data_IF_966437384007
#
_entry.id   IF_966437384007
#
_cell.length_a   1.000
_cell.length_b   1.000
_cell.length_c   1.000
_cell.angle_alpha   90.00
_cell.angle_beta   90.00
_cell.angle_gamma   90.00
#
_symmetry.space_group_name_H-M   'P 1'
#
loop_
_entity.id
_entity.type
_entity.pdbx_description
1 polymer ?
#
# COMPACT_ATOMS: atom_id res chain seq x y z
N UNK A 1 12.40 43.55 -14.94
CA UNK A 1 12.57 42.74 -13.52
C UNK A 1 11.57 41.67 -13.62
N UNK A 2 11.38 40.54 -12.89
CA UNK A 2 10.24 39.68 -13.17
C UNK A 2 9.22 39.78 -11.71
N UNK A 3 9.36 41.22 -11.32
CA UNK A 3 8.54 41.64 -10.23
C UNK A 3 7.46 42.51 -11.24
N UNK A 4 7.74 43.11 -12.43
CA UNK A 4 7.25 43.90 -13.32
C UNK A 4 6.06 43.39 -13.75
N UNK A 5 6.20 41.73 -14.26
CA UNK A 5 5.21 41.03 -15.27
C UNK A 5 4.10 40.87 -14.83
N UNK A 6 2.49 41.36 -15.41
CA UNK A 6 1.82 41.15 -15.01
C UNK A 6 1.28 39.83 -13.88
N UNK A 7 0.66 40.14 -12.79
CA UNK A 7 -0.14 39.45 -11.98
C UNK A 7 -0.35 37.89 -12.43
N UNK A 8 -1.18 37.96 -13.48
CA UNK A 8 -1.10 36.54 -13.69
C UNK A 8 -0.06 35.71 -14.80
N UNK A 9 0.67 36.25 -14.97
CA UNK A 9 2.31 35.98 -15.46
C UNK A 9 3.08 35.20 -14.24
N UNK A 10 2.92 36.25 -13.50
CA UNK A 10 3.77 35.71 -11.74
C UNK A 10 3.19 34.69 -11.35
N UNK A 11 1.61 34.76 -10.63
CA UNK A 11 0.84 33.75 -10.70
C UNK A 11 1.23 31.97 -11.45
N UNK A 12 0.99 32.09 -12.58
CA UNK A 12 1.32 30.86 -13.53
C UNK A 12 2.68 30.64 -13.25
N UNK A 13 3.90 31.32 -12.97
CA UNK A 13 5.54 30.68 -12.94
C UNK A 13 5.54 30.20 -11.65
N UNK A 14 4.81 31.29 -10.24
CA UNK A 14 4.43 30.30 -8.79
C UNK A 14 3.91 29.01 -9.14
N UNK A 15 2.88 28.96 -9.79
CA UNK A 15 2.24 27.66 -9.50
C UNK A 15 2.97 26.04 -10.29
N UNK A 16 4.14 26.63 -10.88
CA UNK A 16 5.07 25.12 -11.18
C UNK A 16 6.00 25.11 -10.23
N UNK A 17 6.32 25.92 -8.33
CA UNK A 17 7.08 25.83 -7.73
C UNK A 17 6.59 24.42 -6.10
N UNK A 18 7.06 23.61 -5.99
CA UNK A 18 7.20 23.63 -4.48
C UNK A 18 6.76 24.48 -3.70
N UNK A 19 6.19 24.06 -2.53
CA UNK A 19 5.88 24.60 -0.99
C UNK A 19 7.41 24.99 -0.78
N UNK A 20 7.95 24.62 -0.75
CA UNK A 20 9.61 25.40 0.44
C UNK A 20 10.16 25.88 -1.09
N UNK A 21 9.81 26.30 -2.22
CA UNK A 21 10.72 27.24 -3.13
C UNK A 21 9.50 28.68 -3.00
N UNK A 22 8.38 28.15 -3.41
CA UNK A 22 7.51 28.96 -2.79
C UNK A 22 7.81 30.13 -1.49
N UNK A 23 8.25 29.36 -0.70
CA UNK A 23 8.22 30.10 0.50
C UNK A 23 9.84 30.71 0.41
N UNK A 24 10.88 30.34 -0.16
CA UNK A 24 12.20 30.86 -0.69
C UNK A 24 11.79 31.99 -1.21
N UNK A 25 10.87 32.34 -2.43
CA UNK A 25 10.61 33.08 -3.10
C UNK A 25 9.99 34.47 -2.83
N UNK A 26 8.98 33.81 -1.40
CA UNK A 26 7.65 34.72 -0.57
C UNK A 26 9.18 35.70 0.39
N UNK A 27 10.20 35.27 0.71
CA UNK A 27 11.09 36.22 1.49
C UNK A 27 12.39 37.09 0.47
N UNK A 28 11.77 37.27 -1.06
CA UNK A 28 12.39 37.94 -1.75
C UNK A 28 12.64 39.00 -1.53
N UNK A 29 11.12 39.30 -1.61
CA UNK A 29 10.57 41.00 -1.70
C UNK A 29 8.95 41.02 -1.25
N UNK A 30 8.81 42.36 -0.95
CA UNK A 30 6.97 42.13 -0.73
C UNK A 30 5.98 41.77 -1.41
N UNK A 31 6.40 42.10 -3.37
CA UNK A 31 6.00 41.94 -3.94
C UNK A 31 5.06 40.31 -4.08
N UNK A 32 6.46 39.61 -4.05
CA UNK A 32 6.45 37.94 -4.27
C UNK A 32 6.12 37.11 -2.85
N UNK A 33 6.35 38.10 -1.83
CA UNK A 33 5.41 37.66 -0.60
C UNK A 33 3.91 37.71 -0.41
N UNK A 34 3.26 38.87 -1.17
CA UNK A 34 1.96 38.86 -1.40
C UNK A 34 1.57 37.94 -2.37
N UNK A 35 2.33 37.77 -3.86
CA UNK A 35 1.69 36.60 -4.73
C UNK A 35 1.65 35.31 -4.34
N UNK A 36 2.76 35.11 -3.61
CA UNK A 36 3.00 33.55 -3.01
C UNK A 36 2.07 32.86 -1.72
N UNK A 37 1.29 33.74 -1.23
CA UNK A 37 0.49 34.13 -0.43
C UNK A 37 -1.16 33.84 -1.00
N UNK A 38 -0.95 33.64 -2.10
CA UNK A 38 -2.47 33.28 -3.15
C UNK A 38 -2.55 32.18 -2.71
N UNK A 39 -4.06 32.05 -1.72
CA UNK A 39 -4.25 30.40 -1.47
C UNK A 39 -4.41 29.52 -2.96
N UNK A 40 -4.94 29.69 -4.16
CA UNK A 40 -4.99 28.71 -4.90
C UNK A 40 -3.95 28.26 -5.38
N UNK A 41 -2.10 28.63 -5.19
CA UNK A 41 -0.95 28.50 -4.89
C UNK A 41 -1.03 27.08 -4.21
N UNK A 42 -1.55 27.36 -2.68
CA UNK A 42 -1.66 26.33 -1.86
C UNK A 42 -2.77 25.18 -2.22
N UNK A 43 -3.78 25.80 -2.96
CA UNK A 43 -5.17 24.44 -3.27
C UNK A 43 -4.68 23.48 -4.16
N UNK A 44 -3.69 23.88 -5.32
CA UNK A 44 -3.13 23.35 -6.10
C UNK A 44 -1.53 22.40 -5.31
N UNK A 45 -1.24 22.87 -4.31
CA UNK A 45 -0.47 21.73 -4.33
C UNK A 45 -1.11 20.85 -3.48
N UNK A 46 -2.00 21.33 -2.22
CA UNK A 46 -2.66 20.03 -1.45
C UNK A 46 -3.00 19.07 -2.17
N UNK A 47 -3.84 19.67 -3.44
CA UNK A 47 -4.81 18.89 -4.70
C UNK A 47 -3.37 17.73 -5.16
N UNK A 48 -2.52 17.92 -5.17
CA UNK A 48 -1.86 17.14 -5.74
C UNK A 48 -1.16 16.20 -4.90
N UNK A 49 -1.14 16.12 -3.73
CA UNK A 49 -1.34 15.18 -2.76
C UNK A 49 -2.68 14.22 -2.59
N UNK A 50 -3.81 14.67 -3.17
CA UNK A 50 -5.06 13.76 -2.87
C UNK A 50 -5.85 13.20 -3.72
N UNK A 51 -6.25 11.95 -3.96
CA UNK A 51 -6.72 11.42 -4.95
C UNK A 51 -7.86 11.93 -5.22
N UNK A 52 -8.62 12.81 -4.58
CA UNK A 52 -9.54 13.46 -4.24
C UNK A 52 -9.53 14.86 -4.49
N UNK A 53 -9.30 15.55 -4.95
CA UNK A 53 -9.80 17.29 -5.16
C UNK A 53 -10.80 17.73 -4.30
N UNK A 54 -10.17 18.31 -3.74
CA UNK A 54 -11.02 19.60 -2.61
C UNK A 54 -10.83 20.91 -2.82
N UNK A 55 -12.16 21.42 -2.58
CA UNK A 55 -12.48 22.89 -2.64
C UNK A 55 -12.81 23.84 -2.21
N UNK A 56 -12.69 23.99 -1.18
CA UNK A 56 -12.39 24.97 0.03
C UNK A 56 -11.37 24.13 1.44
N UNK A 57 -10.96 24.82 2.00
CA UNK A 57 -10.28 24.52 3.11
C UNK A 57 -10.58 23.80 3.90
N UNK A 58 -11.41 23.88 4.41
CA UNK A 58 -12.58 22.80 5.50
C UNK A 58 -12.09 23.85 6.76
N UNK A 59 -12.30 23.57 8.30
CA UNK A 59 -12.10 23.92 8.92
C UNK A 59 -10.74 25.12 9.44
N UNK A 60 -10.06 24.78 8.40
CA UNK A 60 -8.97 26.24 8.20
C UNK A 60 -9.07 27.41 7.72
N UNK A 61 -8.65 28.37 7.76
CA UNK A 61 -9.56 29.88 7.50
C UNK A 61 -8.56 29.43 5.27
N UNK A 62 -7.58 28.98 5.58
CA UNK A 62 -7.26 29.31 4.05
C UNK A 62 -6.38 27.77 3.83
N UNK A 63 -5.65 27.65 2.58
CA UNK A 63 -5.40 26.21 1.76
C UNK A 63 -3.58 27.00 2.53
N UNK A 64 -3.42 28.01 2.45
CA UNK A 64 -2.19 27.85 2.99
C UNK A 64 -1.62 27.37 4.72
N UNK A 65 -2.74 27.89 5.36
CA UNK A 65 -2.98 27.16 6.67
C UNK A 65 -3.04 25.69 6.58
N UNK A 66 -4.10 24.92 6.02
CA UNK A 66 -4.24 23.99 5.86
C UNK A 66 -3.02 22.71 5.77
N UNK A 67 -2.29 23.22 4.12
CA UNK A 67 -0.68 23.00 4.21
C UNK A 67 0.13 22.58 5.03
N UNK A 68 0.47 23.64 5.83
CA UNK A 68 1.18 23.98 7.11
C UNK A 68 0.86 22.84 7.85
N UNK A 69 -0.17 23.10 8.57
CA UNK A 69 -0.97 21.63 9.35
C UNK A 69 -0.56 20.80 9.79
N UNK A 70 -0.50 19.58 8.09
CA UNK A 70 -0.08 18.67 7.86
C UNK A 70 1.61 18.33 7.53
N UNK A 71 1.93 19.76 7.28
CA UNK A 71 3.42 19.55 6.87
C UNK A 71 4.52 18.78 7.94
N UNK A 72 4.97 17.97 7.30
CA UNK A 72 5.59 17.15 6.23
C UNK A 72 4.80 16.21 5.69
N UNK A 73 3.61 15.48 6.60
CA UNK A 73 3.03 14.19 6.11
C UNK A 73 2.39 14.57 5.00
N UNK A 74 1.89 15.37 4.33
CA UNK A 74 1.26 15.15 3.04
C UNK A 74 1.27 13.90 1.82
N UNK A 75 2.71 13.57 2.23
CA UNK A 75 2.92 11.98 1.57
C UNK A 75 1.93 10.81 1.88
N UNK A 76 1.67 10.86 2.86
CA UNK A 76 0.47 10.19 4.09
C UNK A 76 -0.72 8.84 2.37
N UNK A 77 -1.25 10.40 2.78
CA UNK A 77 -2.50 10.24 1.61
C UNK A 77 -2.42 10.26 0.38
N UNK A 78 -1.11 10.91 -0.07
CA UNK A 78 -0.73 11.09 -1.73
C UNK A 78 -0.61 9.18 -2.06
N UNK A 79 -0.19 8.47 -1.17
CA UNK A 79 0.04 7.61 -1.30
C UNK A 79 -0.57 6.20 -1.24
N UNK A 80 -1.73 6.36 -0.64
CA UNK A 80 -3.15 5.96 -0.20
C UNK A 80 -2.91 4.64 0.82
N UNK A 81 -1.87 3.92 0.37
CA UNK A 81 -1.61 2.58 0.76
C UNK A 81 -0.71 1.99 1.33
N UNK A 82 -0.16 1.60 2.97
CA UNK A 82 0.36 1.38 3.64
C UNK A 82 0.19 0.25 4.32
N UNK A 83 1.51 -0.59 4.81
CA UNK A 83 1.31 -1.90 5.20
C UNK A 83 2.63 -2.46 5.73
N UNK A 84 2.79 -2.65 7.23
CA UNK A 84 3.01 -2.90 7.83
C UNK A 84 3.93 -4.10 8.33
N UNK A 85 5.18 -3.79 8.69
CA UNK A 85 5.94 -5.63 9.37
C UNK A 85 5.46 -6.07 10.66
N UNK A 86 4.47 -5.62 10.84
CA UNK A 86 3.62 -6.51 12.45
C UNK A 86 4.36 -8.29 12.19
N UNK A 87 4.44 -8.64 13.12
CA UNK A 87 5.27 -10.04 13.14
C UNK A 87 4.04 -11.07 12.92
N UNK A 88 4.40 -12.22 12.04
CA UNK A 88 3.77 -12.75 10.63
C UNK A 88 2.43 -12.37 10.23
N UNK A 89 1.96 -11.24 10.96
CA UNK A 89 0.07 -11.18 10.37
C UNK A 89 0.11 -9.63 9.12
N UNK A 90 1.11 -8.87 9.64
CA UNK A 90 1.29 -7.83 8.67
C UNK A 90 0.07 -6.86 9.17
N UNK A 91 -0.41 -5.61 8.64
CA UNK A 91 -1.49 -4.70 8.58
C UNK A 91 -1.05 -3.79 7.37
N UNK A 92 -2.39 -4.13 6.72
CA UNK A 92 -2.84 -3.06 5.74
C UNK A 92 -3.48 -2.06 5.86
N UNK A 93 -3.22 -0.38 5.68
CA UNK A 93 -4.13 0.27 6.15
C UNK A 93 -4.08 1.37 4.56
N UNK A 94 -5.28 2.24 4.90
CA UNK A 94 -5.44 2.98 3.92
C UNK A 94 -5.80 3.53 4.34
N UNK A 95 -4.96 5.05 3.41
CA UNK A 95 -4.39 6.76 4.31
C UNK A 95 -5.27 7.61 3.27
N UNK A 96 -6.08 8.36 4.04
CA UNK A 96 -7.04 9.51 3.68
C UNK A 96 -6.66 10.91 4.61
N UNK A 97 -6.94 12.12 3.25
CA UNK A 97 -7.47 13.45 4.49
C UNK A 97 -8.99 13.54 3.90
N UNK A 98 -9.67 13.65 5.02
CA UNK A 98 -10.85 14.32 5.61
C UNK A 98 -10.77 15.89 5.49
N UNK A 99 -11.39 16.44 4.59
CA UNK A 99 -11.31 17.63 4.78
C UNK A 99 -12.44 18.11 5.61
N UNK A 100 -13.68 17.77 5.97
CA UNK A 100 -14.34 17.53 7.00
C UNK A 100 -14.48 18.11 8.55
N UNK A 101 -13.33 17.33 8.48
CA UNK A 101 -12.23 17.12 10.02
C UNK A 101 -11.13 17.81 10.00
N UNK A 102 -10.36 18.07 8.89
CA UNK A 102 -8.93 18.37 8.57
C UNK A 102 -8.03 17.70 9.37
N UNK A 103 -8.08 16.63 9.03
CA UNK A 103 -7.36 15.37 9.87
C UNK A 103 -6.72 14.87 8.62
N UNK A 104 -5.84 14.08 8.64
CA UNK A 104 -5.11 13.34 7.76
C UNK A 104 -5.25 11.32 8.90
N UNK A 105 -6.00 10.67 7.98
CA UNK A 105 -5.96 9.24 8.77
C UNK A 105 -6.26 8.26 8.26
N UNK A 106 -5.82 7.29 8.96
CA UNK A 106 -5.58 5.53 8.15
C UNK A 106 -6.25 4.75 8.95
N UNK A 107 -6.94 3.70 8.30
CA UNK A 107 -7.55 2.95 9.05
C UNK A 107 -6.92 1.40 8.37
N UNK A 108 -7.41 0.25 9.44
CA UNK A 108 -7.34 -0.79 9.06
C UNK A 108 -7.89 -1.58 8.20
N UNK A 109 -7.74 -2.13 6.66
CA UNK A 109 -8.44 -3.14 5.85
C UNK A 109 -8.96 -3.86 6.46
N UNK A 110 -10.19 -4.55 6.75
CA UNK A 110 -10.67 -5.81 7.33
C UNK A 110 -11.43 -6.45 6.12
N UNK A 111 -11.71 -7.47 6.21
CA UNK A 111 -12.50 -8.25 5.34
C UNK A 111 -13.55 -9.14 6.00
N UNK A 112 -15.03 -8.99 6.19
CA UNK A 112 -15.43 -10.00 6.73
C UNK A 112 -15.90 -10.99 5.71
N UNK A 113 -15.74 -12.69 6.16
CA UNK A 113 -15.42 -14.08 5.44
C UNK A 113 -16.91 -13.99 4.72
N UNK A 114 -18.30 -13.68 5.26
CA UNK A 114 -19.69 -14.39 5.57
C UNK A 114 -19.80 -15.57 5.16
N UNK A 115 -21.23 -16.09 5.63
CA UNK A 115 -21.15 -17.37 5.70
C UNK A 115 -20.83 -18.14 4.03
N UNK A 116 -20.27 -18.90 4.08
CA UNK A 116 -19.50 -19.35 2.68
C UNK A 116 -21.42 -20.68 2.46
N UNK A 117 -21.05 -20.66 1.02
CA UNK A 117 -21.82 -21.28 0.05
C UNK A 117 -21.02 -22.55 -0.21
N UNK A 118 -21.65 -23.56 -0.11
CA UNK A 118 -20.92 -25.20 -0.42
C UNK A 118 -21.91 -25.54 -1.63
N UNK A 119 -20.68 -25.17 -3.05
CA UNK A 119 -20.90 -25.75 -4.40
C UNK A 119 -20.13 -27.57 -4.84
N UNK A 120 -20.95 -28.15 -5.25
CA UNK A 120 -20.05 -29.39 -5.87
C UNK A 120 -19.12 -28.81 -7.19
N UNK A 121 -18.12 -28.99 -7.28
CA UNK A 121 -16.82 -29.30 -8.36
C UNK A 121 -17.56 -30.54 -9.46
N UNK A 122 -18.39 -30.35 -10.60
CA UNK A 122 -18.63 -31.34 -11.55
C UNK A 122 -17.50 -32.52 -12.16
N UNK A 123 -16.16 -31.44 -12.28
CA UNK A 123 -14.92 -32.54 -12.83
C UNK A 123 -14.47 -33.27 -11.40
N UNK A 124 -14.76 -32.71 -10.38
CA UNK A 124 -14.18 -33.62 -9.07
C UNK A 124 -14.91 -33.31 -7.84
N UNK A 125 -16.09 -34.08 -7.50
CA UNK A 125 -17.00 -33.69 -6.35
C UNK A 125 -16.52 -34.18 -4.99
N UNK A 126 -15.52 -34.68 -5.00
CA UNK A 126 -14.57 -34.73 -3.80
C UNK A 126 -13.99 -33.91 -3.19
N UNK A 127 -13.55 -32.63 -4.04
CA UNK A 127 -13.19 -31.37 -4.06
C UNK A 127 -14.57 -30.38 -2.41
N UNK A 128 -13.86 -29.70 -1.86
CA UNK A 128 -14.61 -28.66 -1.32
C UNK A 128 -14.80 -27.54 -1.93
N UNK A 129 -16.06 -26.74 -2.20
CA UNK A 129 -15.85 -25.29 -2.81
C UNK A 129 -16.58 -24.96 -1.97
N UNK A 130 -15.81 -23.91 -0.96
CA UNK A 130 -16.83 -23.04 -0.06
C UNK A 130 -16.59 -21.48 -1.16
N UNK A 131 -17.66 -20.42 -1.28
CA UNK A 131 -18.03 -19.92 -2.22
C UNK A 131 -16.95 -18.47 -0.92
N UNK A 132 -16.75 -17.40 -2.46
CA UNK A 132 -15.75 -16.68 -1.00
C UNK A 132 -16.39 -15.10 -1.74
N UNK A 133 -17.02 -14.09 -0.94
CA UNK A 133 -17.40 -13.02 -1.07
C UNK A 133 -17.67 -12.02 0.07
N UNK A 134 -16.55 -11.71 0.19
CA UNK A 134 -16.08 -10.92 1.53
C UNK A 134 -16.95 -9.59 1.25
N UNK A 135 -17.23 -9.08 2.74
CA UNK A 135 -17.68 -7.57 2.83
C UNK A 135 -16.49 -6.97 3.17
N UNK A 136 -15.74 -6.28 2.58
CA UNK A 136 -14.31 -5.55 2.65
C UNK A 136 -14.96 -3.96 3.10
N UNK A 137 -14.02 -3.81 3.98
CA UNK A 137 -14.22 -2.33 4.55
C UNK A 137 -13.31 -1.96 4.88
N UNK A 138 -13.40 -0.26 5.88
CA UNK A 138 -11.79 0.55 6.63
C UNK A 138 -12.97 -0.09 8.25
N UNK A 139 -11.59 -0.43 9.12
CA UNK A 139 -12.17 -0.42 10.67
C UNK A 139 -12.25 1.11 11.08
N UNK A 140 -13.33 2.03 10.95
CA UNK A 140 -13.21 3.35 11.33
C UNK A 140 -13.19 3.54 12.55
N UNK A 141 -13.96 2.70 13.34
CA UNK A 141 -13.82 2.63 14.88
C UNK A 141 -12.34 3.07 15.46
N UNK A 142 -10.99 2.14 15.40
CA UNK A 142 -10.20 2.43 15.74
C UNK A 142 -8.63 2.34 14.52
N UNK A 143 -9.17 4.26 14.40
CA UNK A 143 -7.42 4.36 13.31
C UNK A 143 -6.27 4.08 14.01
N UNK A 144 -5.34 3.49 12.87
CA UNK A 144 -4.03 3.36 13.03
C UNK A 144 -3.05 4.80 13.35
N UNK A 145 -3.60 5.67 12.52
CA UNK A 145 -2.91 7.05 12.53
C UNK A 145 -4.09 8.01 12.55
N UNK A 146 -3.71 9.20 13.35
CA UNK A 146 -4.82 10.13 13.41
C UNK A 146 -3.50 11.58 13.53
N UNK A 147 -3.36 12.75 12.41
CA UNK A 147 -2.59 13.35 12.57
C UNK A 147 -4.01 14.65 12.28
N UNK A 148 -4.39 15.12 13.65
CA UNK A 148 -5.04 16.87 13.82
C UNK A 148 -4.32 17.77 13.97
N UNK A 149 -4.77 19.15 13.40
CA UNK A 149 -4.32 20.34 14.31
C UNK A 149 -5.13 20.46 15.13
N UNK A 150 -4.50 20.88 16.58
CA UNK A 150 -6.15 21.27 17.66
C UNK A 150 -6.59 22.12 17.47
N UNK A 151 -5.72 23.57 16.86
CA UNK A 151 -6.51 24.71 16.73
C UNK A 151 -6.17 25.36 15.21
N UNK A 152 -7.13 24.94 14.35
CA UNK A 152 -7.14 24.96 12.95
C UNK A 152 -7.78 26.27 12.88
N UNK A 153 -8.41 27.22 13.32
CA UNK A 153 -8.83 27.97 13.58
C UNK A 153 -7.85 29.54 14.04
N UNK A 154 -6.00 28.77 14.17
CA UNK A 154 -5.40 29.53 14.83
C UNK A 154 -4.64 29.74 13.47
N UNK A 155 -4.14 31.18 13.24
CA UNK A 155 -3.43 31.84 12.02
C UNK A 155 -2.01 31.26 12.17
N UNK A 156 -1.46 30.50 13.12
CA UNK A 156 -0.37 29.81 13.46
C UNK A 156 -0.40 28.44 13.58
N UNK A 157 0.17 27.56 12.77
CA UNK A 157 0.60 26.33 12.92
C UNK A 157 1.49 25.69 14.06
N UNK A 158 0.98 24.93 14.72
CA UNK A 158 2.24 24.70 15.63
C UNK A 158 2.83 23.62 15.00
N UNK A 159 2.58 22.87 14.49
CA UNK A 159 3.79 21.79 12.91
C UNK A 159 4.66 22.98 12.18
N UNK A 160 4.90 24.33 12.52
CA UNK A 160 6.25 24.96 12.08
C UNK A 160 7.64 24.54 12.65
N UNK A 161 7.49 23.96 13.23
CA UNK A 161 8.30 23.18 14.02
C UNK A 161 8.72 21.82 13.21
N UNK A 162 10.17 21.59 13.51
CA UNK A 162 10.25 20.29 12.74
C UNK A 162 10.29 19.30 13.96
N UNK A 163 8.75 18.14 13.44
CA UNK A 163 8.77 17.35 14.41
C UNK A 163 8.94 16.21 13.52
N UNK A 164 9.96 15.09 13.76
CA UNK A 164 10.29 13.75 13.25
C UNK A 164 9.04 12.51 13.94
N UNK A 165 9.28 13.12 15.70
CA UNK A 165 8.16 12.20 16.18
C UNK A 165 6.81 12.95 17.06
N UNK A 166 5.67 12.86 16.05
CA UNK A 166 4.07 13.49 16.02
C UNK A 166 3.57 12.35 17.09
N UNK A 167 3.06 13.21 18.26
CA UNK A 167 2.12 12.32 19.09
C UNK A 167 0.52 12.49 18.04
N UNK A 168 0.00 11.03 18.00
CA UNK A 168 -1.23 11.33 17.68
C UNK A 168 -2.53 11.33 19.21
N UNK A 169 -3.30 11.95 18.75
CA UNK A 169 -4.62 11.71 19.91
C UNK A 169 -5.39 10.96 19.74
N UNK A 170 -4.75 9.60 20.19
CA UNK A 170 -6.06 8.42 19.83
C UNK A 170 -6.79 8.02 21.13
N UNK A 171 -7.50 7.22 21.05
CA UNK A 171 -8.34 6.71 22.40
C UNK A 171 -8.35 5.96 23.09
N UNK A 172 -7.00 5.43 22.76
CA UNK A 172 -6.22 4.37 23.70
C UNK A 172 -5.73 5.50 24.56
N UNK A 173 -5.70 6.94 24.87
CA UNK A 173 -4.76 7.66 25.75
C UNK A 173 -5.54 7.47 26.72
N UNK A 174 -6.90 7.13 26.68
CA UNK A 174 -8.48 6.95 28.19
C UNK A 174 -7.34 5.52 29.04
N UNK A 175 -6.88 4.76 27.99
CA UNK A 175 -6.35 3.55 29.23
C UNK A 175 -4.57 3.88 28.96
N UNK A 176 -4.43 4.80 28.87
CA UNK A 176 -2.90 5.12 29.19
C UNK A 176 -1.92 4.27 28.11
N UNK A 177 -2.89 4.47 26.99
CA UNK A 177 -1.81 3.55 25.72
C UNK A 177 -1.76 4.73 25.23
N UNK A 178 -0.45 5.25 24.27
CA UNK A 178 0.11 6.54 23.24
C UNK A 178 0.76 6.09 22.33
N UNK A 179 0.06 6.96 21.22
CA UNK A 179 0.61 6.68 19.51
C UNK A 179 1.71 7.67 19.42
N UNK A 180 2.59 7.99 18.58
CA UNK A 180 3.06 8.75 17.75
C UNK A 180 3.70 8.24 16.24
N UNK A 181 3.34 8.87 15.60
CA UNK A 181 3.94 8.51 13.88
C UNK A 181 5.81 9.35 13.85
N UNK A 182 6.23 8.20 13.86
CA UNK A 182 7.72 8.68 13.65
C UNK A 182 8.36 8.74 12.41
N UNK A 183 9.02 9.51 11.66
CA UNK A 183 9.26 9.67 10.31
C UNK A 183 10.79 9.03 10.32
N UNK A 184 11.09 8.31 8.92
CA UNK A 184 11.89 7.47 8.76
C UNK A 184 13.12 8.40 8.06
N UNK A 185 14.49 8.03 8.10
CA UNK A 185 15.42 8.81 7.17
C UNK A 185 14.99 8.40 5.83
N UNK A 186 15.30 9.41 4.62
CA UNK A 186 15.64 8.50 3.37
C UNK A 186 16.96 7.90 3.03
N UNK A 187 17.83 7.97 3.45
CA UNK A 187 18.72 7.40 3.35
C UNK A 187 19.26 5.99 4.39
N UNK A 188 19.87 5.14 3.88
CA UNK A 188 20.10 4.15 5.19
C UNK A 188 21.24 4.29 5.80
N UNK A 189 21.69 3.68 7.13
CA UNK A 189 23.01 3.98 7.26
C UNK A 189 24.25 3.08 6.78
N UNK A 190 25.15 3.75 6.68
CA UNK A 190 26.20 3.79 5.80
C UNK A 190 27.44 2.41 6.30
N UNK A 191 26.97 2.08 7.72
CA UNK A 191 28.06 1.37 8.55
C UNK A 191 27.98 0.15 8.94
N UNK A 192 26.48 -0.65 8.02
CA UNK A 192 25.85 -1.92 8.75
C UNK A 192 25.92 -2.58 7.56
N UNK A 193 26.15 -3.62 8.02
CA UNK A 193 26.26 -5.16 6.30
C UNK A 193 24.48 -5.00 6.85
N UNK A 194 24.03 -4.74 6.00
CA UNK A 194 22.21 -4.23 5.68
C UNK A 194 22.30 -6.00 4.84
N UNK A 195 21.39 -6.61 6.01
CA UNK A 195 20.90 -8.17 5.46
C UNK A 195 19.21 -7.70 4.94
N UNK A 196 19.21 -8.57 4.09
CA UNK A 196 17.18 -8.27 3.53
C UNK A 196 16.32 -8.30 4.78
N UNK A 197 16.39 -9.14 5.80
CA UNK A 197 15.94 -9.21 6.96
C UNK A 197 15.41 -7.66 7.68
N UNK A 198 16.90 -7.20 7.79
CA UNK A 198 16.87 -5.64 8.62
C UNK A 198 15.91 -4.64 7.32
N UNK A 199 15.73 -4.96 5.98
CA UNK A 199 15.15 -4.06 4.98
C UNK A 199 13.30 -3.81 5.09
N UNK A 200 12.72 -3.19 4.95
CA UNK A 200 10.87 -3.17 4.54
C UNK A 200 10.53 -2.28 3.48
N UNK A 201 9.63 -2.77 2.90
CA UNK A 201 9.31 -4.06 2.62
C UNK A 201 10.40 -5.30 1.88
N UNK A 202 10.40 -6.45 2.36
CA UNK A 202 11.25 -7.41 1.73
C UNK A 202 11.66 -7.62 0.60
N UNK A 203 13.02 -7.72 -0.10
CA UNK A 203 12.86 -8.14 -1.45
C UNK A 203 11.77 -8.62 -2.41
N UNK A 204 11.35 -9.75 -1.99
CA UNK A 204 10.22 -10.41 -2.73
C UNK A 204 9.14 -9.65 -3.02
N UNK A 205 8.98 -8.40 -2.08
CA UNK A 205 7.92 -7.36 -2.66
C UNK A 205 8.40 -6.66 -3.53
N UNK A 206 8.19 -5.99 -4.72
CA UNK A 206 8.98 -5.16 -5.34
C UNK A 206 8.47 -3.74 -4.99
N UNK A 207 9.45 -3.01 -5.23
CA UNK A 207 9.68 -1.86 -4.21
C UNK A 207 11.26 -0.92 -4.79
N UNK A 208 10.57 0.41 -5.30
CA UNK A 208 11.57 1.23 -5.59
C UNK A 208 13.08 1.39 -4.58
N UNK A 209 11.64 1.73 -3.29
CA UNK A 209 12.12 2.41 -2.09
C UNK A 209 12.10 1.31 -0.77
N UNK A 210 13.11 1.10 -0.09
CA UNK A 210 12.93 0.72 1.35
C UNK A 210 13.28 1.35 2.46
N UNK A 211 12.86 0.98 3.81
CA UNK A 211 13.27 1.76 4.61
C UNK A 211 14.26 0.57 5.85
N UNK A 212 14.71 1.22 6.38
CA UNK A 212 15.52 -0.15 7.75
C UNK A 212 14.47 0.05 8.80
N UNK A 213 14.28 -1.28 8.83
CA UNK A 213 13.32 -1.88 9.94
C UNK A 213 13.89 -1.54 11.43
N UNK A 214 13.11 -1.07 12.19
CA UNK A 214 13.40 -0.79 13.51
C UNK A 214 12.21 -1.18 14.37
N UNK A 215 12.76 -1.77 15.34
CA UNK A 215 11.75 -2.68 16.48
C UNK A 215 11.81 -1.81 17.82
N UNK A 216 12.60 -0.64 17.73
CA UNK A 216 12.89 0.00 19.18
C UNK A 216 13.60 1.41 18.97
N UNK A 217 12.93 1.91 20.08
CA UNK A 217 13.34 3.88 20.07
C UNK A 217 14.71 3.71 20.35
N UNK A 218 15.47 2.81 20.74
CA UNK A 218 16.83 2.90 20.95
C UNK A 218 18.05 2.95 19.99
N UNK A 219 18.06 4.12 19.63
CA UNK A 219 19.20 4.63 18.63
C UNK A 219 18.89 5.08 17.81
N UNK A 220 17.37 4.96 17.50
CA UNK A 220 16.64 5.26 16.34
C UNK A 220 16.81 6.39 15.75
N UNK A 221 17.78 6.42 14.61
CA UNK A 221 18.34 7.65 13.72
C UNK A 221 16.56 8.43 13.48
N UNK A 222 16.41 9.98 13.20
CA UNK A 222 15.66 10.13 12.75
C UNK A 222 16.10 11.38 12.18
N UNK A 223 15.31 11.78 10.69
CA UNK A 223 15.77 12.81 10.13
C UNK A 223 15.94 13.93 10.69
N UNK A 224 16.53 14.97 10.32
CA UNK A 224 17.07 15.91 11.14
C UNK A 224 16.20 16.99 10.03
N UNK A 225 15.76 17.25 8.86
CA UNK A 225 14.66 17.77 8.46
C UNK A 225 14.04 17.66 7.41
N UNK A 226 12.91 17.89 6.93
CA UNK A 226 11.73 17.88 5.84
C UNK A 226 12.74 16.70 4.27
N UNK A 227 13.68 17.79 4.06
CA UNK A 227 14.43 16.80 3.28
C UNK A 227 15.35 15.54 3.61
N UNK A 228 15.41 15.08 4.53
CA UNK A 228 16.44 14.17 4.72
C UNK A 228 14.88 12.67 5.22
N UNK A 229 13.81 13.34 5.52
CA UNK A 229 12.62 12.25 5.18
C UNK A 229 12.31 11.77 4.01
N UNK A 230 12.03 10.27 4.07
CA UNK A 230 11.74 9.44 3.38
C UNK A 230 9.62 9.75 3.24
N UNK A 231 9.81 9.73 1.61
CA UNK A 231 8.43 9.85 1.60
C UNK A 231 7.41 8.32 1.09
N UNK A 232 8.15 7.05 1.47
CA UNK A 232 7.86 5.95 1.04
C UNK A 232 7.86 5.31 2.35
N UNK A 233 8.07 5.85 3.58
CA UNK A 233 7.68 4.97 4.77
C UNK A 233 7.96 5.77 6.22
N UNK A 234 7.13 5.54 6.91
CA UNK A 234 7.32 5.62 8.59
C UNK A 234 7.09 4.86 9.51
N UNK A 235 6.71 5.18 10.85
CA UNK A 235 6.58 4.40 11.96
C UNK A 235 5.67 4.78 12.61
N UNK A 236 4.60 3.72 13.31
CA UNK A 236 3.85 3.48 14.76
C UNK A 236 4.80 3.46 15.81
N UNK A 237 5.13 4.49 16.22
CA UNK A 237 5.29 3.64 17.94
C UNK A 237 4.20 4.18 19.13
N UNK A 238 3.98 3.20 19.98
CA UNK A 238 2.63 3.12 20.50
C UNK A 238 3.86 2.22 21.73
N UNK A 239 3.14 3.65 23.24
CA UNK A 239 3.57 2.91 24.62
C UNK A 239 3.02 3.09 25.58
N UNK A 240 3.09 2.12 26.50
CA UNK A 240 1.86 2.53 27.79
C UNK A 240 2.27 3.12 28.91
N UNK A 241 2.34 3.82 29.53
CA UNK A 241 2.11 4.23 30.99
C UNK A 241 1.46 3.67 32.17
N UNK A 242 1.79 2.32 32.54
CA UNK A 242 1.56 1.72 33.60
C UNK A 242 2.03 2.71 34.95
N UNK A 243 1.59 2.58 36.23
CA UNK A 243 1.76 3.27 37.58
C UNK A 243 2.70 2.42 38.22
N UNK A 244 2.91 0.65 37.73
CA UNK A 244 3.54 -0.10 38.06
C UNK A 244 5.19 0.03 37.77
N UNK A 245 5.89 -0.18 38.99
CA UNK A 245 7.82 -0.16 38.81
C UNK A 245 7.75 -1.69 37.81
N UNK A 246 7.48 -1.59 36.58
CA UNK A 246 8.23 -2.74 35.83
C UNK A 246 9.11 -2.23 34.77
N UNK A 247 10.44 -2.77 34.55
CA UNK A 247 11.57 -2.24 33.81
C UNK A 247 11.17 -1.20 32.64
N UNK A 248 12.06 -0.58 31.84
CA UNK A 248 11.40 0.70 31.46
C UNK A 248 11.23 0.34 29.47
N UNK A 249 11.44 -1.11 29.48
CA UNK A 249 12.03 -1.73 28.41
C UNK A 249 10.70 -2.42 27.67
N UNK A 250 9.94 -2.80 28.08
CA UNK A 250 8.64 -3.70 27.77
C UNK A 250 7.69 -2.80 27.21
N UNK A 251 7.72 -1.48 27.89
CA UNK A 251 6.45 -1.04 27.39
C UNK A 251 6.02 -0.21 26.13
N UNK A 252 6.92 -0.60 25.04
CA UNK A 252 6.99 0.02 23.77
C UNK A 252 7.15 -0.81 22.75
N UNK A 253 6.23 -0.72 21.62
CA UNK A 253 6.13 -1.89 20.71
C UNK A 253 6.35 -0.39 19.15
N UNK A 254 6.46 -1.19 18.67
CA UNK A 254 7.16 -0.26 17.18
C UNK A 254 6.70 -0.95 15.75
N UNK A 255 6.58 -0.42 14.78
CA UNK A 255 5.83 -1.05 13.58
C UNK A 255 6.08 0.00 12.38
N UNK A 256 6.61 -0.62 11.41
CA UNK A 256 7.58 -0.08 10.20
C UNK A 256 6.89 -0.25 9.49
N UNK A 257 6.08 1.33 8.40
CA UNK A 257 4.77 1.28 7.67
C UNK A 257 5.82 1.32 6.35
N UNK A 258 5.82 0.70 4.72
CA UNK A 258 5.82 1.31 3.69
C UNK A 258 4.62 1.26 3.07
N UNK A 259 5.18 1.91 1.57
CA UNK A 259 4.12 2.16 0.87
C UNK A 259 4.19 1.48 -0.11
N UNK A 260 3.60 0.78 -1.34
CA UNK A 260 3.54 -0.03 -2.94
C UNK A 260 3.67 0.98 -3.97
N UNK A 261 4.35 0.87 -4.89
CA UNK A 261 4.37 1.93 -6.10
C UNK A 261 3.39 1.52 -7.20
N UNK A 262 2.45 2.29 -7.49
CA UNK A 262 1.22 2.29 -8.29
C UNK A 262 1.60 1.47 -9.40
N UNK A 263 2.59 1.20 -10.31
CA UNK A 263 2.82 0.31 -11.33
C UNK A 263 2.31 -1.30 -10.90
N UNK A 264 2.98 -1.32 -9.27
CA UNK A 264 2.59 -2.70 -9.11
C UNK A 264 1.41 -3.55 -8.90
N UNK A 265 0.34 -2.32 -8.67
CA UNK A 265 -0.77 -2.49 -7.51
C UNK A 265 -2.31 -1.89 -8.72
N UNK A 266 -2.03 -1.48 -9.43
CA UNK A 266 -3.17 -0.57 -10.50
C UNK A 266 -2.70 -1.74 -11.70
N UNK A 267 -4.07 -2.38 -12.01
CA UNK A 267 -3.80 -3.15 -13.33
C UNK A 267 -4.22 -2.56 -14.51
N UNK A 268 -3.20 -3.13 -15.88
CA UNK A 268 -3.39 -2.72 -16.98
C UNK A 268 -4.05 -3.40 -17.78
N UNK A 269 -4.15 -2.94 -19.58
CA UNK A 269 -4.61 -3.75 -20.30
C UNK A 269 -3.78 -5.04 -20.36
N UNK A 270 -2.33 -5.15 -20.16
CA UNK A 270 -1.31 -6.30 -20.52
C UNK A 270 -0.89 -6.77 -19.53
N UNK A 271 -1.97 -6.19 -17.58
CA UNK A 271 -1.28 -6.98 -16.72
C UNK A 271 -2.43 -6.54 -15.85
N UNK A 272 -3.54 -7.81 -16.62
CA UNK A 272 -5.23 -6.87 -16.20
C UNK A 272 -4.78 -7.88 -14.52
N UNK A 273 -4.05 -8.78 -14.10
CA UNK A 273 -4.47 -9.46 -12.58
C UNK A 273 -3.76 -8.61 -11.32
N UNK A 274 -3.10 -7.37 -12.14
CA UNK A 274 -2.11 -6.86 -11.07
C UNK A 274 -3.46 -6.11 -10.29
N UNK A 275 -2.81 -6.43 -8.61
CA UNK A 275 -3.46 -5.31 -8.01
C UNK A 275 -3.14 -5.76 -6.26
N UNK A 276 -4.32 -5.35 -5.51
CA UNK A 276 -4.49 -5.83 -3.99
C UNK A 276 -5.74 -6.90 -4.37
N UNK A 277 -5.39 -7.54 -3.76
CA UNK A 277 -6.40 -9.00 -3.25
C UNK A 277 -6.98 -9.41 -2.44
N UNK A 278 -7.96 -9.93 -1.55
CA UNK A 278 -8.29 -10.36 -0.38
C UNK A 278 -8.43 -11.81 -0.96
N UNK A 279 -7.87 -13.13 -0.30
CA UNK A 279 -8.19 -14.39 -0.35
C UNK A 279 -8.44 -14.92 0.80
N UNK A 280 -8.97 -16.03 0.78
CA UNK A 280 -9.74 -17.26 2.40
C UNK A 280 -8.52 -18.39 2.32
N UNK A 281 -7.98 -17.93 3.60
CA UNK A 281 -6.68 -19.01 4.04
C UNK A 281 -7.91 -19.77 5.53
N UNK A 282 -8.80 -19.75 5.25
CA UNK A 282 -9.67 -20.90 5.90
C UNK A 282 -9.84 -20.42 7.13
N UNK A 283 -9.11 -21.28 8.09
CA UNK A 283 -8.84 -21.30 9.64
C UNK A 283 -7.93 -20.22 9.77
N UNK A 284 -7.20 -19.58 9.47
CA UNK A 284 -6.37 -18.43 9.31
C UNK A 284 -7.27 -16.68 9.33
N UNK A 285 -8.63 -17.19 7.98
CA UNK A 285 -9.27 -16.24 7.95
C UNK A 285 -8.79 -15.25 6.55
N UNK A 286 -9.61 -14.12 6.81
CA UNK A 286 -8.96 -13.55 5.31
C UNK A 286 -7.80 -12.59 5.31
N UNK A 287 -6.83 -12.91 4.34
CA UNK A 287 -5.44 -12.54 4.21
C UNK A 287 -6.00 -11.24 2.73
N UNK A 288 -4.67 -10.43 2.84
CA UNK A 288 -4.36 -9.35 1.61
C UNK A 288 -2.81 -9.66 1.15
N UNK A 289 -3.58 -9.47 0.03
CA UNK A 289 -2.35 -9.54 -1.15
C UNK A 289 -1.89 -8.68 -1.98
N UNK A 290 -0.93 -8.64 -2.34
CA UNK A 290 -0.36 -8.14 -3.69
C UNK A 290 0.17 -9.12 -4.90
N UNK A 291 -0.89 -8.70 -5.78
CA UNK A 291 -0.90 -10.22 -7.05
C UNK A 291 0.14 -8.87 -7.86
N UNK A 292 1.32 -9.35 -8.44
CA UNK A 292 1.65 -8.21 -9.22
C UNK A 292 2.00 -9.96 -10.31
N UNK A 293 2.37 -8.78 -12.26
CA UNK A 293 2.48 -10.09 -12.93
C UNK A 293 3.95 -9.37 -13.57
N UNK A 294 4.76 -10.41 -13.75
CA UNK A 294 6.29 -10.41 -14.37
C UNK A 294 6.16 -10.77 -16.06
N UNK A 295 6.81 -10.27 -16.85
CA UNK A 295 6.77 -10.74 -18.25
C UNK A 295 8.00 -11.63 -18.15
N UNK A 296 7.77 -12.39 -18.49
CA UNK A 296 9.01 -13.91 -19.17
C UNK A 296 10.43 -13.65 -19.65
N UNK A 297 10.11 -12.47 -20.53
CA UNK A 297 11.39 -12.09 -21.39
C UNK A 297 12.31 -10.96 -20.07
N UNK A 298 11.56 -10.41 -19.19
CA UNK A 298 12.37 -9.94 -18.33
C UNK A 298 13.18 -11.28 -17.05
N UNK A 299 12.60 -11.97 -17.07
CA UNK A 299 13.11 -13.17 -15.90
C UNK A 299 14.76 -13.55 -17.15
N UNK A 300 14.41 -13.76 -18.20
CA UNK A 300 15.74 -14.26 -19.31
C UNK A 300 16.36 -13.38 -19.66
N UNK A 301 16.43 -11.97 -18.64
CA UNK A 301 17.23 -10.77 -19.00
C UNK A 301 18.83 -10.84 -18.55
N UNK A 302 19.41 -11.98 -18.13
CA UNK A 302 20.83 -12.36 -17.97
C UNK A 302 21.64 -13.03 -19.18
N UNK A 303 21.29 -12.92 -20.38
CA UNK A 303 21.51 -13.34 -21.64
C UNK A 303 21.19 -13.11 -22.71
N UNK A 304 22.09 -11.65 -23.32
CA UNK A 304 21.96 -11.55 -24.51
C UNK A 304 20.79 -11.23 -25.70
N UNK A 305 20.69 -10.16 -25.16
CA UNK A 305 19.30 -9.52 -26.28
C UNK A 305 19.74 -9.48 -27.74
N UNK A 306 18.93 -10.01 -28.79
CA UNK A 306 18.79 -9.21 -30.45
C UNK A 306 17.73 -9.03 -30.44
N UNK A 307 17.33 -7.80 -31.34
CA UNK A 307 16.22 -7.44 -31.29
C UNK A 307 15.73 -8.00 -33.13
N UNK A 308 14.18 -8.71 -32.79
CA UNK A 308 13.76 -8.99 -33.76
C UNK A 308 12.70 -8.12 -34.21
N UNK A 309 12.58 -7.94 -35.51
CA UNK A 309 11.63 -6.55 -35.97
C UNK A 309 10.09 -6.45 -36.06
N UNK A 310 9.00 -5.74 -35.94
CA UNK A 310 7.85 -5.95 -35.65
C UNK A 310 7.52 -6.44 -37.50
N UNK A 311 6.04 -6.87 -38.00
CA UNK A 311 5.08 -6.94 -38.34
C UNK A 311 4.87 -8.08 -38.71
N UNK A 312 3.18 -7.97 -38.16
CA UNK A 312 2.19 -8.31 -39.37
C UNK A 312 0.55 -7.95 -38.22
N UNK A 313 -0.24 -7.90 -38.80
CA UNK A 313 -1.57 -7.27 -37.90
C UNK A 313 -2.36 -9.06 -38.27
N UNK A 314 -3.36 -8.86 -37.38
CA UNK A 314 -4.34 -10.10 -36.93
C UNK A 314 -5.26 -9.38 -36.17
N UNK A 315 -6.97 -8.80 -37.14
CA UNK A 315 -7.35 -7.90 -36.63
C UNK A 315 -8.78 -9.01 -35.95
N UNK A 316 -9.17 -9.03 -35.18
CA UNK A 316 -10.19 -9.38 -34.00
C UNK A 316 -10.21 -11.18 -33.19
N UNK A 317 -9.17 -11.98 -33.55
CA UNK A 317 -8.52 -12.95 -33.10
C UNK A 317 -7.61 -12.90 -31.62
N UNK A 318 -6.90 -11.70 -31.64
CA UNK A 318 -5.77 -11.71 -30.88
C UNK A 318 -5.53 -10.63 -29.57
N UNK A 319 -6.80 -10.41 -28.80
CA UNK A 319 -7.20 -9.81 -27.58
C UNK A 319 -7.12 -10.65 -26.82
N UNK A 320 -7.48 -11.85 -26.53
CA UNK A 320 -7.43 -13.05 -25.65
C UNK A 320 -5.40 -13.16 -25.22
N UNK A 321 -5.34 -13.52 -26.48
CA UNK A 321 -3.40 -13.91 -26.30
C UNK A 321 -2.77 -12.94 -25.58
N UNK A 322 -3.32 -11.04 -26.17
CA UNK A 322 -2.33 -10.08 -25.27
C UNK A 322 -2.69 -10.13 -23.49
N UNK A 323 -3.78 -10.81 -23.36
CA UNK A 323 -3.87 -10.45 -21.78
C UNK A 323 -3.95 -11.53 -20.77
N UNK A 324 -3.51 -12.55 -21.21
CA UNK A 324 -3.12 -13.70 -20.73
C UNK A 324 -1.55 -13.93 -21.03
N UNK A 325 -0.63 -13.85 -20.40
CA UNK A 325 0.61 -14.08 -20.45
C UNK A 325 1.73 -13.69 -19.52
N UNK A 326 2.47 -13.88 -19.12
CA UNK A 326 3.72 -13.91 -18.13
C UNK A 326 3.61 -14.75 -16.82
N UNK A 327 3.89 -14.23 -15.52
CA UNK A 327 3.86 -15.32 -14.34
C UNK A 327 2.72 -14.31 -13.27
N UNK A 328 1.93 -15.16 -12.84
CA UNK A 328 1.62 -14.14 -11.77
C UNK A 328 2.46 -14.58 -10.03
N UNK A 329 2.42 -13.66 -9.61
CA UNK A 329 3.37 -14.09 -8.11
C UNK A 329 2.15 -13.00 -7.34
N UNK A 330 1.79 -14.18 -5.82
CA UNK A 330 0.70 -13.04 -5.17
C UNK A 330 1.51 -13.17 -3.70
N UNK A 331 2.19 -11.82 -3.39
CA UNK A 331 2.26 -12.18 -2.32
C UNK A 331 1.65 -11.82 -0.67
N UNK A 332 2.00 -12.25 0.38
CA UNK A 332 1.04 -11.58 1.42
C UNK A 332 1.37 -10.54 2.02
N UNK A 333 0.72 -9.27 1.88
CA UNK A 333 0.59 -8.31 2.39
C UNK A 333 0.17 -8.54 4.08
N UNK A 334 -0.73 -9.13 4.29
CA UNK A 334 -0.87 -9.90 5.66
C UNK A 334 -1.19 -11.23 5.21
N UNK A 335 -0.40 -11.87 6.76
CA UNK A 335 -0.32 -12.81 6.42
C UNK A 335 -0.60 -13.88 7.74
N UNK A 336 0.38 -15.17 7.95
CA UNK A 336 0.12 -15.92 9.05
C UNK A 336 0.45 -16.82 9.65
N UNK A 337 0.39 -17.47 10.80
CA UNK A 337 2.05 -18.11 11.30
C UNK A 337 2.77 -19.08 10.69
N UNK A 338 1.82 -19.23 9.44
CA UNK A 338 2.32 -20.72 8.54
C UNK A 338 3.13 -19.85 7.28
N UNK A 339 2.61 -19.13 6.71
CA UNK A 339 2.61 -18.31 5.81
C UNK A 339 2.73 -17.07 6.18
N UNK A 340 3.90 -15.91 6.51
CA UNK A 340 3.71 -15.22 7.51
C UNK A 340 3.68 -13.86 5.81
N UNK A 341 3.32 -12.50 6.34
CA UNK A 341 3.67 -11.21 5.30
C UNK A 341 5.02 -11.52 4.81
N UNK A 342 4.96 -11.00 3.50
CA UNK A 342 6.14 -10.89 2.57
C UNK A 342 6.36 -11.93 2.49
N UNK A 343 6.14 -13.07 2.47
CA UNK A 343 6.25 -14.19 1.46
C UNK A 343 5.21 -14.70 0.54
N UNK A 344 5.40 -14.84 -0.73
CA UNK A 344 4.71 -15.30 -1.71
C UNK A 344 3.74 -16.71 -0.61
N UNK A 345 2.50 -16.44 -1.18
CA UNK A 345 1.58 -17.75 -1.52
C UNK A 345 1.38 -18.67 -2.27
N UNK A 346 1.48 -18.10 -3.73
CA UNK A 346 1.74 -18.95 -4.81
C UNK A 346 2.05 -18.02 -6.08
N UNK A 347 2.57 -19.27 -6.85
CA UNK A 347 3.33 -18.42 -8.50
C UNK A 347 2.86 -19.37 -9.34
N UNK A 348 2.35 -18.44 -10.58
CA UNK A 348 1.70 -19.38 -11.89
C UNK A 348 3.58 -18.57 -12.71
N UNK A 349 3.83 -19.84 -12.88
CA UNK A 349 5.01 -19.28 -13.75
C UNK A 349 4.56 -18.92 -15.27
N UNK A 350 3.51 -19.35 -15.80
CA UNK A 350 2.32 -18.56 -16.73
C UNK A 350 1.40 -18.71 -16.65
N UNK A 351 0.74 -17.86 -16.98
CA UNK A 351 -0.96 -17.65 -17.29
C UNK A 351 -1.46 -18.44 -18.62
N UNK A 352 -0.42 -18.15 -19.65
CA UNK A 352 -0.07 -18.04 -21.30
C UNK A 352 -0.54 -19.60 -21.31
N UNK A 353 -0.02 -19.95 -23.01
CA UNK A 353 -0.08 -21.10 -23.38
C UNK A 353 1.01 -22.07 -22.81
N UNK A 354 1.57 -21.88 -22.41
CA UNK A 354 2.72 -22.61 -21.92
C UNK A 354 2.70 -23.40 -20.40
N UNK A 355 1.97 -22.48 -19.76
CA UNK A 355 0.96 -22.70 -18.51
C UNK A 355 -0.69 -23.69 -18.14
N UNK A 356 -1.29 -23.45 -19.85
CA UNK A 356 -2.11 -23.82 -19.43
C UNK A 356 -2.44 -25.51 -19.28
N UNK A 357 -3.56 -25.36 -18.33
CA UNK A 357 -3.41 -26.96 -18.02
C UNK A 357 -4.94 -27.16 -19.02
N UNK A 358 -6.10 -26.47 -18.76
CA UNK A 358 -7.27 -26.63 -19.78
C UNK A 358 -8.08 -25.52 -19.83
N UNK A 359 -9.18 -25.21 -20.53
CA UNK A 359 -10.38 -24.49 -20.18
C UNK A 359 -11.85 -25.48 -19.37
N UNK A 360 -12.29 -24.87 -18.51
CA UNK A 360 -13.30 -25.48 -17.96
C UNK A 360 -14.37 -25.78 -18.77
N UNK A 361 -15.04 -26.49 -19.28
CA UNK A 361 -16.23 -26.98 -19.72
C UNK A 361 -17.25 -27.16 -18.66
N UNK A 362 -17.41 -27.01 -17.51
CA UNK A 362 -18.00 -27.60 -16.21
C UNK A 362 -18.28 -26.45 -15.25
N UNK A 363 -19.51 -26.22 -14.50
CA UNK A 363 -19.38 -25.66 -13.30
C UNK A 363 -18.91 -25.83 -12.53
N UNK A 364 -18.32 -25.26 -11.53
CA UNK A 364 -19.36 -23.61 -11.60
C UNK A 364 -17.84 -22.37 -12.16
N UNK A 365 -17.14 -23.28 -12.98
CA UNK A 365 -15.98 -22.62 -13.61
C UNK A 365 -15.96 -22.96 -14.91
N UNK A 366 -17.00 -22.70 -16.13
CA UNK A 366 -17.25 -23.33 -17.24
C UNK A 366 -16.52 -21.73 -17.92
N UNK A 367 -15.89 -22.42 -18.74
CA UNK A 367 -15.00 -21.05 -19.35
C UNK A 367 -13.93 -20.66 -18.72
N UNK A 368 -13.62 -21.17 -17.76
CA UNK A 368 -12.22 -20.16 -16.60
C UNK A 368 -10.69 -20.77 -17.44
N UNK A 369 -10.05 -20.47 -17.81
CA UNK A 369 -8.60 -21.04 -17.63
C UNK A 369 -8.26 -21.36 -16.75
N UNK A 370 -7.66 -22.69 -16.64
CA UNK A 370 -6.85 -23.26 -15.56
C UNK A 370 -5.69 -23.47 -16.34
N UNK A 371 -4.63 -22.71 -15.18
CA UNK A 371 -3.21 -23.13 -15.25
C UNK A 371 -1.96 -23.83 -14.24
N UNK A 372 -1.25 -23.81 -14.50
CA UNK A 372 0.00 -24.13 -13.53
C UNK A 372 0.20 -23.67 -12.37
N UNK A 373 0.14 -24.21 -10.86
CA UNK A 373 0.58 -23.11 -10.07
C UNK A 373 1.07 -23.97 -8.94
N UNK A 374 2.16 -23.51 -8.33
CA UNK A 374 2.86 -23.78 -7.38
C UNK A 374 2.27 -23.01 -6.21
N UNK A 375 1.76 -23.83 -4.79
CA UNK A 375 1.02 -22.99 -3.56
C UNK A 375 2.34 -23.33 -2.68
N UNK A 376 2.52 -22.11 -1.37
CA UNK A 376 3.45 -22.36 -0.66
C UNK A 376 2.49 -22.60 0.57
N UNK A 377 3.45 -23.68 1.21
CA UNK A 377 3.02 -23.97 2.56
C UNK A 377 4.03 -24.32 3.47
N UNK A 378 3.89 -24.11 4.59
CA UNK A 378 4.58 -24.48 6.06
C UNK A 378 4.19 -24.71 6.87
N UNK A 379 5.15 -25.53 8.03
CA UNK A 379 4.33 -25.67 9.73
C UNK A 379 4.18 -24.46 10.26
N UNK A 380 4.37 -24.50 11.72
CA UNK A 380 3.80 -23.08 12.43
C UNK A 380 5.08 -22.49 12.18
N UNK A 381 5.51 -21.51 12.45
CA UNK A 381 6.74 -20.41 13.01
C UNK A 381 7.32 -20.47 11.36
N UNK A 382 6.24 -20.78 9.95
CA UNK A 382 7.01 -20.75 8.89
C UNK A 382 8.33 -21.69 8.77
N UNK A 383 8.03 -22.81 9.32
CA UNK A 383 8.64 -24.01 9.30
C UNK A 383 8.67 -24.91 8.20
N UNK A 384 9.83 -25.65 7.88
CA UNK A 384 10.08 -26.44 6.69
C UNK A 384 8.85 -26.47 5.38
N UNK A 385 9.30 -24.97 5.28
CA UNK A 385 8.38 -24.53 3.72
C UNK A 385 8.65 -25.18 2.34
N UNK A 386 7.89 -25.45 1.63
CA UNK A 386 7.58 -25.81 0.55
C UNK A 386 6.82 -25.52 -0.53
N UNK A 387 6.83 -25.42 -1.73
CA UNK A 387 5.99 -25.57 -2.77
C UNK A 387 5.59 -26.48 -3.37
N UNK A 388 3.87 -26.84 -3.17
CA UNK A 388 2.98 -28.22 -3.32
C UNK A 388 2.40 -27.35 -4.78
N UNK A 389 2.51 -28.70 -5.46
CA UNK A 389 1.26 -28.59 -7.21
C UNK A 389 0.28 -27.94 -6.54
N UNK A 390 -0.18 -27.00 -7.51
CA UNK A 390 -1.51 -26.77 -7.25
C UNK A 390 -2.05 -25.83 -8.61
N UNK A 391 -3.55 -25.85 -9.15
CA UNK A 391 -3.55 -24.82 -10.18
C UNK A 391 -4.43 -23.61 -10.03
N UNK A 392 -4.55 -22.79 -10.31
CA UNK A 392 -4.96 -21.42 -10.66
C UNK A 392 -5.99 -21.24 -11.54
N UNK A 393 -7.41 -20.74 -11.55
CA UNK A 393 -8.32 -21.08 -12.27
C UNK A 393 -8.87 -19.63 -12.27
N UNK A 394 -8.57 -18.81 -13.26
CA UNK A 394 -8.71 -17.27 -13.87
C UNK A 394 -10.03 -17.43 -14.15
N UNK A 395 -11.08 -17.34 -13.01
CA UNK A 395 -12.76 -17.01 -13.63
C UNK A 395 -12.71 -15.63 -14.23
N UNK A 396 -12.17 -14.34 -13.75
CA UNK A 396 -11.58 -13.10 -14.32
C UNK A 396 -10.98 -12.11 -13.81
N UNK A 397 -10.63 -11.17 -14.30
CA UNK A 397 -9.57 -10.34 -13.88
C UNK A 397 -9.81 -9.75 -12.58
N UNK A 398 -11.23 -9.81 -11.95
CA UNK A 398 -11.42 -9.35 -10.40
C UNK A 398 -11.64 -10.88 -9.64
N UNK A 399 -11.58 -11.93 -10.21
CA UNK A 399 -12.10 -13.32 -9.38
C UNK A 399 -11.51 -14.30 -9.55
N UNK A 400 -10.66 -14.96 -8.55
CA UNK A 400 -9.56 -16.15 -9.25
C UNK A 400 -9.40 -16.66 -8.47
N UNK A 401 -9.30 -18.53 -8.50
CA UNK A 401 -9.34 -19.50 -7.83
C UNK A 401 -8.45 -20.15 -7.67
N UNK A 402 -7.65 -20.89 -6.41
CA UNK A 402 -6.89 -21.69 -6.38
C UNK A 402 -7.05 -23.00 -5.60
N UNK A 403 -6.84 -23.96 -6.55
CA UNK A 403 -6.99 -25.48 -6.12
C UNK A 403 -5.74 -25.81 -5.62
N UNK A 404 -5.73 -25.87 -4.17
CA UNK A 404 -5.06 -26.77 -3.86
C UNK A 404 -5.03 -28.85 -3.59
N UNK A 405 -4.44 -29.31 -5.00
CA UNK A 405 -4.61 -30.66 -5.32
C UNK A 405 -4.41 -31.59 -3.71
N UNK A 406 -3.56 -31.89 -3.23
CA UNK A 406 -3.46 -32.67 -2.45
C UNK A 406 -4.01 -32.49 -1.02
N UNK A 407 -4.72 -31.19 -1.06
CA UNK A 407 -5.75 -31.31 -0.17
C UNK A 407 -7.20 -31.27 -0.50
N UNK A 408 -7.04 -31.20 -1.51
CA UNK A 408 -9.11 -31.28 -1.88
C UNK A 408 -9.68 -30.12 -1.95
N UNK A 409 -8.99 -29.20 -1.66
CA UNK A 409 -9.61 -27.64 -1.30
C UNK A 409 -9.56 -26.28 -2.01
N UNK A 410 -10.21 -25.79 -2.62
CA UNK A 410 -10.30 -24.27 -3.75
C UNK A 410 -10.94 -23.23 -2.17
N UNK A 411 -9.21 -22.38 -2.61
CA UNK A 411 -9.31 -21.09 -2.14
C UNK A 411 -9.68 -20.01 -3.01
N UNK A 412 -10.95 -19.08 -2.79
CA UNK A 412 -10.91 -18.20 -3.30
C UNK A 412 -10.50 -16.38 -3.41
N UNK A 413 -10.06 -15.77 -4.29
CA UNK A 413 -9.65 -14.34 -4.22
C UNK A 413 -10.25 -13.45 -4.59
N UNK A 414 -10.70 -11.97 -4.27
CA UNK A 414 -11.04 -10.84 -4.58
C UNK A 414 -10.29 -9.84 -4.85
N UNK A 415 -10.26 -9.40 -6.07
CA UNK A 415 -9.81 -7.71 -5.87
C UNK A 415 -10.33 -6.70 -5.35
N UNK A 416 -9.56 -6.05 -4.42
CA UNK A 416 -9.95 -5.00 -3.56
C UNK A 416 -10.02 -3.39 -4.39
N UNK A 417 -11.08 -3.01 -4.33
CA UNK A 417 -11.29 -2.06 -4.97
C UNK A 417 -10.77 -0.67 -3.77
N UNK A 418 -9.46 0.10 -4.23
CA UNK A 418 -8.96 0.58 -2.78
C UNK A 418 -9.63 2.44 -2.67
N UNK A 419 -10.03 2.95 -4.50
CA UNK A 419 -10.44 4.13 -4.38
C UNK A 419 -12.03 3.55 -3.66
N UNK A 420 -12.97 2.92 -3.70
CA UNK A 420 -14.43 2.69 -3.31
C UNK A 420 -14.17 2.92 -2.21
N UNK A 421 -13.31 2.12 -1.64
CA UNK A 421 -12.38 2.07 0.25
C UNK A 421 -12.42 3.43 0.59
N UNK A 422 -11.40 4.50 0.29
CA UNK A 422 -11.30 5.94 -0.10
C UNK A 422 -12.47 6.66 0.77
N UNK A 423 -13.44 6.67 -0.17
CA UNK A 423 -15.01 7.53 0.02
C UNK A 423 -15.61 6.86 0.93
N UNK A 424 -15.78 5.74 1.52
CA UNK A 424 -16.35 5.83 2.35
C UNK A 424 -16.39 6.41 3.80
#
# INVERSE_FOLDING_TARGET
MIDQLPAEIIHQILSHLSARDLARVSRTCRTFAEHASNDRLWASLINSHLPFPIHDPGPFESFHRLYLAHLPYWFIPQNKIWFADTEAHGCLILARYDNRRGVIEAYRVIADRRTPKFHIWEANPDVMIQTFDPKISLWLDDPVLLLKDQEPSNPIADCQTWNPDRRMPMAAESQHVFSSLVLCPRELPDNEVITDARLWPPQIIPSTNRIFRNTSSKNMLLPKCASDASSSGFRIKRWANFRLRMTPTDNEAMSNYTTIDPEWYIPTKEKPYQGIWVGDYSAHGCEFLLIYQVDLDSEAGSATATPASADNEDIDGNREETTQKGSLRAVKLTGDPNVPRGEITFIAEDIGPKGLVRVADEEPFEGARIVQCMGHVAGLGFRDDTYIASQLILVSTDYIAHYWEEMGHISYFRRVNIDELLQT
#
